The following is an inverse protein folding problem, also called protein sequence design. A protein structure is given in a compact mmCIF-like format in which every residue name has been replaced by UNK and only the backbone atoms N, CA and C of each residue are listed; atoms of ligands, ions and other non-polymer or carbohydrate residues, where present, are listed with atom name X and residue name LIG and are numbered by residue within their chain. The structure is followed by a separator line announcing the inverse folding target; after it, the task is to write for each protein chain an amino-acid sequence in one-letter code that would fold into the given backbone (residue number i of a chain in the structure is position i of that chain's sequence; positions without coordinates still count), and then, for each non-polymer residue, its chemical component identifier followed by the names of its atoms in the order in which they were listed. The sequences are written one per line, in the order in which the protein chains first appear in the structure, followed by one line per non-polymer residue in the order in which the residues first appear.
data_IF_072024001045
#
_entry.id   IF_072024001045
#
_cell.length_a   1.000
_cell.length_b   1.000
_cell.length_c   1.000
_cell.angle_alpha   90.00
_cell.angle_beta   90.00
_cell.angle_gamma   90.00
#
_symmetry.space_group_name_H-M   'P 1'
#
loop_
_entity.id
_entity.type
_entity.pdbx_description
1 polymer ?
#
# COMPACT_ATOMS: atom_id res chain seq x y z
N UNK A 1 -1.82 -44.11 -9.38
CA UNK A 1 -3.08 -43.98 -8.91
C UNK A 1 -2.80 -41.96 -7.77
N UNK A 2 -3.45 -41.53 -8.29
CA UNK A 2 -3.32 -40.14 -6.92
C UNK A 2 -4.45 -40.16 -6.61
N UNK A 3 -5.48 -40.07 -6.39
CA UNK A 3 -6.55 -40.18 -6.02
C UNK A 3 -7.09 -40.42 -4.58
N UNK A 4 -5.63 -40.65 -3.28
CA UNK A 4 -5.92 -40.55 -2.39
C UNK A 4 -4.90 -39.59 -1.83
N UNK A 5 -4.43 -38.40 -2.75
CA UNK A 5 -3.27 -37.42 -2.71
C UNK A 5 -3.71 -35.78 -2.02
N UNK A 6 -4.34 -35.65 -1.03
CA UNK A 6 -5.44 -34.33 -0.36
C UNK A 6 -4.07 -33.34 -0.13
N UNK A 7 -2.73 -33.64 -0.22
CA UNK A 7 -1.86 -32.92 0.45
C UNK A 7 -1.80 -31.39 -0.24
N UNK A 8 -2.41 -31.07 -1.30
CA UNK A 8 -2.34 -29.40 -1.69
C UNK A 8 -3.92 -28.94 -1.48
N UNK A 9 -4.77 -30.25 -1.72
CA UNK A 9 -6.10 -29.46 -1.06
C UNK A 9 -5.82 -29.13 0.75
N UNK A 10 -5.37 -30.20 1.28
CA UNK A 10 -5.18 -29.52 2.91
C UNK A 10 -4.68 -28.66 3.53
N UNK A 11 -3.39 -28.23 2.49
CA UNK A 11 -3.00 -26.84 2.49
C UNK A 11 -3.62 -25.77 2.20
N UNK A 12 -4.06 -25.79 1.17
CA UNK A 12 -4.92 -24.99 0.86
C UNK A 12 -5.77 -24.56 1.71
N UNK A 13 -6.78 -25.54 2.65
CA UNK A 13 -7.70 -25.22 3.25
C UNK A 13 -7.21 -24.84 4.36
N UNK A 14 -6.23 -25.48 5.35
CA UNK A 14 -4.98 -24.84 5.99
C UNK A 14 -5.42 -23.66 6.63
N UNK A 15 -4.33 -23.30 4.88
CA UNK A 15 -3.87 -21.79 4.55
C UNK A 15 -5.65 -20.46 4.76
N UNK A 16 -6.69 -20.84 4.05
CA UNK A 16 -7.82 -20.14 4.20
C UNK A 16 -8.88 -20.28 5.66
N UNK A 17 -8.35 -21.59 6.12
CA UNK A 17 -8.78 -21.35 7.79
C UNK A 17 -7.97 -20.17 8.85
N UNK A 18 -6.91 -20.09 8.09
CA UNK A 18 -6.12 -18.55 9.21
C UNK A 18 -6.64 -17.23 9.06
N UNK A 19 -7.21 -17.37 8.04
CA UNK A 19 -8.43 -15.80 7.78
C UNK A 19 -9.37 -14.98 8.47
N UNK A 20 -9.49 -14.12 8.86
CA UNK A 20 -10.76 -14.02 9.39
C UNK A 20 -12.20 -14.34 8.93
N UNK A 21 -13.27 -14.65 9.73
CA UNK A 21 -14.34 -15.34 9.10
C UNK A 21 -15.57 -14.17 8.51
N UNK A 22 -15.03 -13.23 9.52
CA UNK A 22 -15.60 -11.86 8.42
C UNK A 22 -14.78 -10.78 7.91
N UNK A 23 -15.52 -10.11 7.35
CA UNK A 23 -14.85 -8.91 6.85
C UNK A 23 -14.28 -8.93 5.65
N UNK A 24 -14.31 -9.94 4.48
CA UNK A 24 -14.23 -10.30 3.33
C UNK A 24 -12.45 -10.28 3.10
N UNK A 25 -11.81 -11.36 3.87
CA UNK A 25 -10.51 -11.26 3.69
C UNK A 25 -9.39 -10.99 2.66
N UNK A 26 -8.65 -10.34 2.99
CA UNK A 26 -7.76 -10.38 1.18
C UNK A 26 -6.71 -11.70 1.91
N UNK A 27 -5.54 -12.50 1.04
CA UNK A 27 -4.66 -12.99 1.25
C UNK A 27 -3.85 -13.09 -0.07
N UNK A 28 -2.41 -12.59 0.43
CA UNK A 28 -1.53 -12.52 -0.27
C UNK A 28 -0.11 -14.03 -0.32
N UNK A 29 -0.39 -14.36 -2.08
CA UNK A 29 0.61 -15.33 -2.46
C UNK A 29 1.50 -15.22 -3.03
N UNK A 30 3.01 -15.68 -2.71
CA UNK A 30 3.63 -15.65 -3.24
C UNK A 30 3.86 -17.01 -4.29
N UNK A 31 3.43 -16.59 -5.78
CA UNK A 31 3.63 -17.77 -7.05
C UNK A 31 2.55 -18.78 -6.89
N UNK A 32 2.73 -19.36 -7.78
CA UNK A 32 1.96 -20.73 -7.93
C UNK A 32 1.81 -21.91 -6.73
N UNK A 33 2.62 -22.08 -6.78
CA UNK A 33 2.38 -23.21 -5.42
C UNK A 33 1.94 -22.64 -3.87
N UNK A 34 1.78 -21.33 -3.66
CA UNK A 34 0.97 -20.94 -2.78
C UNK A 34 -0.49 -20.48 -3.21
N UNK A 35 -0.73 -20.32 -4.26
CA UNK A 35 -2.12 -19.79 -5.03
C UNK A 35 -2.91 -21.14 -5.74
N UNK A 36 -2.73 -21.72 -5.83
CA UNK A 36 -3.13 -23.45 -6.52
C UNK A 36 -3.78 -23.68 -6.15
N UNK A 37 -3.48 -24.27 -4.57
CA UNK A 37 -4.14 -24.74 -3.26
C UNK A 37 -4.92 -23.98 -2.88
N UNK A 38 -4.96 -22.77 -3.03
CA UNK A 38 -6.26 -21.90 -2.36
C UNK A 38 -7.48 -21.93 -3.61
N UNK A 39 -6.69 -21.76 -4.95
CA UNK A 39 -7.40 -21.71 -6.03
C UNK A 39 -8.76 -22.93 -5.83
N UNK A 40 -7.76 -24.08 -5.53
CA UNK A 40 -8.77 -25.25 -5.99
C UNK A 40 -9.81 -25.34 -5.08
N UNK A 41 -9.54 -24.82 -3.67
CA UNK A 41 -10.53 -25.09 -2.59
C UNK A 41 -11.28 -23.87 -3.23
N UNK A 42 -11.31 -23.23 -3.76
CA UNK A 42 -12.33 -21.50 -4.05
C UNK A 42 -12.56 -22.15 -4.71
N UNK A 43 -12.58 -22.92 -6.03
CA UNK A 43 -13.01 -23.23 -7.40
C UNK A 43 -13.53 -24.38 -7.40
N UNK A 44 -13.27 -25.17 -6.78
CA UNK A 44 -13.68 -26.75 -6.65
C UNK A 44 -14.37 -27.02 -5.78
N UNK A 45 -14.28 -26.79 -4.66
CA UNK A 45 -14.98 -26.77 -3.34
C UNK A 45 -15.59 -25.80 -2.49
N UNK A 46 -15.63 -24.51 -3.54
CA UNK A 46 -16.53 -23.48 -2.65
C UNK A 46 -16.19 -23.11 -1.51
N UNK A 47 -14.91 -23.45 -0.80
CA UNK A 47 -14.33 -22.52 0.33
C UNK A 47 -13.50 -21.86 0.43
N UNK A 48 -13.92 -21.09 1.65
CA UNK A 48 -13.82 -19.77 1.67
C UNK A 48 -13.82 -18.64 0.62
N UNK A 49 -15.04 -18.67 -0.61
CA UNK A 49 -15.33 -17.77 -1.32
C UNK A 49 -15.41 -16.55 -1.08
N UNK A 50 -15.44 -15.99 0.24
CA UNK A 50 -15.58 -14.65 0.94
C UNK A 50 -14.38 -14.02 1.07
N UNK A 51 -13.32 -14.53 0.72
CA UNK A 51 -11.93 -14.51 0.96
C UNK A 51 -10.92 -13.87 -0.58
N UNK A 52 -10.25 -13.10 -0.64
CA UNK A 52 -10.11 -12.73 -1.93
C UNK A 52 -8.34 -13.18 -1.87
N UNK A 53 -7.83 -14.67 -2.67
CA UNK A 53 -6.82 -14.82 -2.62
C UNK A 53 -6.17 -14.20 -3.95
N UNK A 54 -5.16 -13.13 -4.08
CA UNK A 54 -4.38 -12.53 -4.56
C UNK A 54 -2.41 -13.18 -4.36
N UNK A 55 -2.61 -13.21 -6.09
CA UNK A 55 -0.62 -13.60 -5.63
C UNK A 55 -0.25 -12.55 -6.77
N UNK A 56 1.45 -12.21 -5.60
CA UNK A 56 1.94 -11.01 -5.94
C UNK A 56 2.61 -11.80 -7.40
N UNK A 57 2.95 -12.30 -7.64
CA UNK A 57 3.67 -12.67 -8.86
C UNK A 57 2.72 -11.98 -9.70
N UNK A 58 1.36 -12.06 -10.30
CA UNK A 58 0.64 -11.57 -10.76
C UNK A 58 0.29 -9.78 -11.12
N UNK A 59 0.20 -9.84 -9.60
CA UNK A 59 -0.02 -8.32 -9.34
C UNK A 59 1.04 -7.38 -9.99
N UNK A 60 2.35 -7.89 -10.82
CA UNK A 60 2.90 -7.50 -12.08
C UNK A 60 2.26 -6.98 -13.54
N UNK A 61 1.47 -7.58 -13.66
CA UNK A 61 0.51 -7.56 -14.86
C UNK A 61 -0.38 -7.33 -14.66
N UNK A 62 -1.05 -5.97 -15.68
CA UNK A 62 -2.45 -5.32 -16.48
C UNK A 62 -3.11 -6.08 -16.44
N UNK A 63 -3.26 -7.50 -16.72
CA UNK A 63 -4.59 -7.73 -16.65
C UNK A 63 -4.92 -8.47 -15.58
N UNK A 64 -3.77 -8.74 -14.50
CA UNK A 64 -4.26 -9.40 -12.81
C UNK A 64 -4.71 -8.17 -12.17
N UNK A 65 -4.73 -7.09 -12.11
CA UNK A 65 -4.45 -5.69 -12.32
C UNK A 65 -6.29 -5.49 -12.26
N UNK A 66 -6.26 -5.64 -13.47
CA UNK A 66 -8.20 -5.73 -14.02
C UNK A 66 -8.87 -6.85 -13.20
N UNK A 67 -8.35 -7.84 -12.95
CA UNK A 67 -9.19 -8.70 -12.49
C UNK A 67 -9.40 -8.51 -10.84
N UNK A 68 -8.16 -8.41 -10.32
CA UNK A 68 -8.55 -8.11 -9.13
C UNK A 68 -9.19 -6.40 -8.86
N UNK A 69 -9.52 -5.93 -10.11
CA UNK A 69 -10.68 -4.80 -9.83
C UNK A 69 -11.75 -5.34 -9.67
N UNK A 70 -12.29 -6.46 -10.17
CA UNK A 70 -13.36 -6.65 -10.04
C UNK A 70 -13.71 -7.89 -9.21
N UNK A 71 -15.23 -7.65 -8.39
CA UNK A 71 -15.33 -8.60 -7.34
C UNK A 71 -15.66 -10.17 -8.12
N UNK A 72 -14.91 -11.12 -7.04
CA UNK A 72 -15.45 -12.59 -7.80
C UNK A 72 -15.57 -13.65 -6.68
N UNK A 73 -16.88 -14.33 -6.70
CA UNK A 73 -17.46 -15.04 -6.25
C UNK A 73 -18.44 -14.11 -4.70
N UNK A 74 -18.14 -14.39 -3.97
CA UNK A 74 -18.76 -13.80 -2.85
C UNK A 74 -17.56 -12.35 -1.85
N UNK A 75 -16.26 -12.84 -2.79
CA UNK A 75 -15.28 -11.30 -2.13
C UNK A 75 -15.66 -9.78 -3.20
N UNK A 76 -15.63 -9.26 -2.27
CA UNK A 76 -15.40 -7.79 -3.18
C UNK A 76 -14.19 -7.37 -3.93
N UNK A 77 -14.23 -6.69 -4.86
CA UNK A 77 -13.12 -5.64 -5.57
C UNK A 77 -11.53 -5.77 -4.24
N UNK A 78 -10.36 -5.97 -4.84
CA UNK A 78 -9.37 -5.08 -4.22
C UNK A 78 -9.50 -3.61 -4.00
N UNK A 79 -9.27 -2.58 -2.88
CA UNK A 79 -9.59 -1.55 -2.98
C UNK A 79 -8.09 -0.41 -3.73
N UNK A 80 -8.03 -1.47 -5.12
CA UNK A 80 -7.20 -0.43 -6.13
C UNK A 80 -7.94 1.01 -6.38
N UNK A 81 -6.87 2.03 -6.17
CA UNK A 81 -7.59 3.50 -6.39
C UNK A 81 -7.05 3.96 -8.13
N UNK A 82 -5.88 2.75 -8.51
CA UNK A 82 -5.30 3.42 -9.37
C UNK A 82 -5.76 3.30 -11.29
N UNK A 83 -6.01 4.13 -11.93
CA UNK A 83 -7.32 3.85 -13.13
C UNK A 83 -5.90 3.44 -14.30
N UNK A 84 -6.56 2.40 -15.33
CA UNK A 84 -5.53 1.97 -16.16
C UNK A 84 -4.33 2.34 -16.27
N UNK A 85 -4.48 3.79 -16.99
CA UNK A 85 -3.41 4.38 -17.28
C UNK A 85 -2.53 4.49 -16.59
N UNK A 86 -2.00 3.99 -15.62
CA UNK A 86 -1.37 4.08 -14.68
C UNK A 86 -0.23 3.23 -14.27
N UNK A 87 -1.23 1.97 -14.53
CA UNK A 87 -0.20 0.87 -14.30
C UNK A 87 -0.64 -0.40 -15.40
N UNK A 88 -0.88 0.35 -16.79
CA UNK A 88 -0.61 -0.73 -18.00
C UNK A 88 0.98 -0.35 -18.64
N UNK A 89 1.27 -1.69 -18.86
CA UNK A 89 2.63 -2.24 -19.41
C UNK A 89 3.20 -0.87 -19.71
N UNK A 90 4.66 -0.64 -19.87
CA UNK A 90 5.47 0.73 -19.75
C UNK A 90 5.09 1.48 -18.96
N UNK A 91 4.14 1.56 -17.90
CA UNK A 91 3.75 2.78 -16.97
C UNK A 91 3.92 2.43 -15.64
N UNK A 92 4.91 3.44 -14.58
CA UNK A 92 5.17 2.91 -13.55
C UNK A 92 5.23 1.86 -13.26
N UNK A 93 6.27 1.20 -13.77
CA UNK A 93 6.72 -0.07 -13.66
C UNK A 93 7.94 -0.29 -12.66
N UNK A 94 8.52 0.78 -12.67
CA UNK A 94 9.79 1.09 -11.63
C UNK A 94 9.32 2.64 -11.04
N UNK A 95 9.45 2.56 -9.41
CA UNK A 95 9.53 3.56 -8.82
C UNK A 95 10.49 3.92 -7.92
N UNK A 96 11.45 5.15 -8.38
CA UNK A 96 12.57 5.28 -7.72
C UNK A 96 12.34 5.56 -5.88
N UNK A 97 13.51 5.26 -5.41
CA UNK A 97 13.79 5.44 -3.67
C UNK A 97 14.57 6.41 -4.07
N UNK A 98 14.06 7.57 -3.28
CA UNK A 98 14.95 9.25 -3.68
C UNK A 98 15.33 9.78 -1.83
N UNK A 99 15.94 8.82 -1.17
CA UNK A 99 16.56 9.12 0.46
C UNK A 99 16.80 10.67 0.21
N UNK A 100 17.52 11.49 -0.62
CA UNK A 100 17.54 12.49 -0.43
C UNK A 100 17.16 13.83 -0.12
N UNK A 101 15.89 13.41 -1.27
CA UNK A 101 14.70 14.41 -0.81
C UNK A 101 13.99 14.30 0.55
N UNK A 102 14.49 13.95 1.06
CA UNK A 102 13.94 13.62 3.03
C UNK A 102 15.37 15.33 3.48
N UNK A 103 15.91 15.81 3.06
CA UNK A 103 16.53 16.70 3.38
C UNK A 103 15.88 18.16 2.87
N UNK A 104 15.43 18.00 2.00
CA UNK A 104 14.59 18.75 1.09
C UNK A 104 13.36 19.18 1.89
N UNK A 105 12.50 18.07 2.23
CA UNK A 105 11.06 18.35 2.68
C UNK A 105 11.68 19.08 4.20
N UNK A 106 12.71 18.07 5.16
CA UNK A 106 12.76 18.87 6.32
C UNK A 106 12.93 20.51 6.49
N UNK A 107 13.48 21.07 5.76
CA UNK A 107 14.43 22.22 5.22
C UNK A 107 13.08 23.13 4.93
N UNK A 108 12.02 22.53 3.94
CA UNK A 108 10.69 23.12 4.11
C UNK A 108 9.70 23.20 5.31
N UNK A 109 10.03 22.25 5.65
CA UNK A 109 9.31 22.59 7.09
C UNK A 109 9.94 23.02 8.39
N UNK A 110 11.00 23.00 8.72
CA UNK A 110 12.19 24.04 9.48
C UNK A 110 11.19 25.33 9.03
N UNK A 111 11.54 25.60 8.13
CA UNK A 111 11.69 27.14 7.51
C UNK A 111 9.70 27.63 7.72
N UNK A 112 9.09 26.91 7.28
CA UNK A 112 7.36 26.82 7.54
C UNK A 112 6.96 27.14 9.62
N UNK A 113 7.85 26.29 10.10
CA UNK A 113 7.52 26.16 11.41
C UNK A 113 8.27 27.66 12.12
N UNK A 114 9.40 27.46 12.09
CA UNK A 114 9.96 29.31 12.49
C UNK A 114 9.05 29.95 12.23
N UNK A 115 8.71 30.66 10.75
CA UNK A 115 7.53 31.78 10.59
C UNK A 115 6.52 31.83 11.24
N UNK A 116 5.81 30.31 11.48
CA UNK A 116 4.59 30.15 12.34
C UNK A 116 4.43 30.63 13.35
N UNK A 117 5.97 30.21 13.97
CA UNK A 117 6.31 30.89 15.48
C UNK A 117 6.41 32.29 15.54
N UNK A 118 6.70 32.75 14.47
CA UNK A 118 6.68 34.62 14.68
C UNK A 118 5.14 35.01 14.29
N UNK A 119 3.69 34.22 13.98
CA UNK A 119 2.55 34.42 13.80
C UNK A 119 2.17 33.97 12.55
N UNK A 120 2.77 34.06 11.85
CA UNK A 120 2.63 33.65 9.88
C UNK A 120 2.71 32.21 9.55
N UNK A 121 0.97 31.50 9.64
CA UNK A 121 1.11 30.07 9.61
C UNK A 121 0.94 30.21 7.84
N UNK A 122 0.97 30.95 7.32
CA UNK A 122 0.51 30.70 5.63
C UNK A 122 1.99 29.69 5.11
N UNK A 123 2.76 29.93 5.21
CA UNK A 123 4.10 28.77 4.43
C UNK A 123 3.77 27.97 4.81
N UNK A 124 3.53 27.43 6.46
CA UNK A 124 3.07 26.33 7.02
C UNK A 124 1.63 25.78 6.04
N UNK A 125 0.96 25.93 5.64
CA UNK A 125 -0.76 25.74 5.60
C UNK A 125 0.49 25.08 4.52
N UNK A 126 0.92 26.20 3.23
CA UNK A 126 1.06 26.00 2.06
C UNK A 126 2.13 24.36 2.17
N UNK A 127 3.25 24.19 2.70
CA UNK A 127 3.81 23.02 2.92
C UNK A 127 3.54 21.98 3.18
N UNK A 128 1.90 21.99 4.29
CA UNK A 128 1.39 20.61 4.79
C UNK A 128 0.43 20.23 3.13
N UNK A 129 0.20 21.55 2.24
CA UNK A 129 -0.57 21.18 1.55
C UNK A 129 0.16 20.55 -0.33
N UNK A 130 1.25 20.79 0.00
CA UNK A 130 2.38 20.21 -0.83
C UNK A 130 2.82 18.83 -0.11
N UNK A 131 3.48 18.59 1.09
CA UNK A 131 4.06 17.04 1.49
C UNK A 131 2.85 16.18 2.55
N UNK A 132 1.79 16.97 3.14
CA UNK A 132 1.60 16.60 4.38
C UNK A 132 1.35 16.80 5.42
N UNK A 133 0.80 17.19 6.51
CA UNK A 133 0.84 17.12 7.80
C UNK A 133 2.10 16.47 8.29
N UNK A 134 2.25 14.59 8.08
CA UNK A 134 2.75 14.14 8.56
C UNK A 134 3.81 13.54 7.10
N UNK A 135 5.20 13.98 6.47
CA UNK A 135 5.13 13.78 5.38
C UNK A 135 5.62 12.38 4.58
N UNK A 136 6.39 11.69 5.90
CA UNK A 136 6.47 10.31 6.07
C UNK A 136 6.06 9.21 6.51
N UNK A 137 4.50 10.05 6.17
CA UNK A 137 3.36 8.53 6.62
C UNK A 137 3.15 7.96 5.43
N UNK A 138 3.04 6.43 5.19
CA UNK A 138 2.84 5.39 4.47
C UNK A 138 1.57 6.55 3.09
N UNK A 139 0.64 6.66 3.67
CA UNK A 139 -0.48 7.38 2.93
C UNK A 139 -0.27 8.74 2.62
N UNK A 140 0.56 9.63 3.22
CA UNK A 140 0.84 10.98 1.87
C UNK A 140 2.40 10.52 0.93
N UNK A 141 2.58 9.30 1.46
CA UNK A 141 3.74 9.13 0.12
C UNK A 141 3.02 8.59 -0.92
N UNK A 142 2.03 7.74 -0.41
CA UNK A 142 1.30 7.28 -1.84
C UNK A 142 0.47 8.09 -2.46
N UNK A 143 -0.30 9.27 -1.38
CA UNK A 143 -0.86 9.95 -1.97
C UNK A 143 0.10 11.33 -2.84
N UNK A 144 0.77 11.84 -2.51
CA UNK A 144 1.58 12.83 -3.16
C UNK A 144 2.31 12.73 -3.79
N UNK A 145 3.61 11.80 -3.69
CA UNK A 145 4.18 11.26 -4.43
C UNK A 145 4.49 9.75 -5.23
N UNK A 146 3.79 8.99 -4.59
CA UNK A 146 3.42 7.75 -5.96
C UNK A 146 2.56 7.77 -6.95
N UNK A 147 1.60 8.29 -6.47
CA UNK A 147 0.27 8.43 -7.35
C UNK A 147 0.81 9.40 -8.73
N UNK A 148 1.71 10.17 -8.39
CA UNK A 148 2.31 11.59 -9.70
C UNK A 148 1.75 12.37 -10.01
N UNK A 149 0.22 12.41 -9.09
CA UNK A 149 -0.75 13.49 -9.56
C UNK A 149 -0.70 15.06 -8.72
N UNK A 150 0.25 14.89 -7.88
CA UNK A 150 0.68 16.53 -7.39
C UNK A 150 0.81 17.73 -8.14
N UNK A 151 0.61 18.42 -8.86
CA UNK A 151 0.74 19.19 -9.24
C UNK A 151 2.09 20.32 -8.76
N UNK A 152 1.51 20.55 -7.49
CA UNK A 152 2.17 21.26 -6.77
C UNK A 152 3.39 20.87 -6.26
N UNK A 153 3.34 19.84 -6.37
CA UNK A 153 4.85 19.23 -6.27
C UNK A 153 5.69 18.86 -7.28
N UNK A 154 5.09 18.79 -8.42
CA UNK A 154 5.52 19.00 -9.87
C UNK A 154 6.64 20.16 -9.72
N UNK A 155 5.47 21.16 -9.52
CA UNK A 155 6.18 22.72 -10.01
C UNK A 155 7.45 22.88 -8.99
N UNK A 156 7.61 22.51 -7.78
CA UNK A 156 8.56 22.36 -6.96
C UNK A 156 9.34 21.95 -7.23
N UNK A 157 9.32 20.92 -7.89
CA UNK A 157 10.55 19.71 -8.31
C UNK A 157 11.48 20.29 -9.53
N UNK A 158 10.55 21.03 -10.47
CA UNK A 158 11.32 21.46 -11.26
C UNK A 158 12.18 22.98 -11.49
N UNK A 159 11.63 23.64 -10.35
CA UNK A 159 12.27 25.18 -9.18
C UNK A 159 13.56 24.54 -8.64
N UNK A 160 13.37 23.11 -8.70
CA UNK A 160 15.02 22.53 -8.05
C UNK A 160 16.10 22.89 -8.86
N UNK A 161 15.97 22.51 -10.35
CA UNK A 161 17.04 22.45 -11.27
C UNK A 161 17.23 21.28 -11.59
N UNK A 162 16.64 20.38 -10.59
CA UNK A 162 17.22 18.98 -10.42
C UNK A 162 16.26 18.19 -11.68
N UNK A 163 17.08 17.07 -12.57
CA UNK A 163 16.03 16.06 -13.30
C UNK A 163 15.10 14.80 -12.08
N UNK A 164 14.42 15.33 -11.49
CA UNK A 164 13.19 14.39 -10.47
C UNK A 164 12.18 14.39 -10.93
N UNK A 165 11.86 13.17 -11.72
CA UNK A 165 10.21 13.06 -11.58
C UNK A 165 9.47 12.23 -11.29
N UNK A 166 8.23 12.90 -10.78
CA UNK A 166 7.35 12.08 -10.39
C UNK A 166 6.54 10.52 -10.99
N UNK A 167 6.47 9.34 -10.60
CA UNK A 167 6.28 8.68 -9.03
C UNK A 167 8.19 8.47 -8.47
N UNK A 168 8.11 8.87 -7.11
CA UNK A 168 9.20 8.28 -6.60
C UNK A 168 8.61 8.21 -4.56
N UNK A 169 9.58 7.58 -4.41
CA UNK A 169 9.54 7.90 -2.71
C UNK A 169 10.49 8.50 -2.21
N UNK A 170 10.43 9.67 -1.04
CA UNK A 170 11.21 10.27 -1.33
C UNK A 170 11.70 10.18 -0.02
N UNK A 171 12.27 8.87 0.90
CA UNK A 171 12.84 8.66 2.35
C UNK A 171 12.93 7.45 1.90
N UNK A 172 13.61 6.40 2.70
CA UNK A 172 14.60 5.26 3.03
C UNK A 172 13.27 4.22 4.67
N UNK A 173 12.66 6.25 4.64
CA UNK A 173 12.15 5.61 5.85
C UNK A 173 10.88 5.45 6.13
N UNK A 174 9.63 4.75 6.25
CA UNK A 174 7.97 5.15 6.22
C UNK A 174 7.94 5.09 7.59
N UNK A 175 6.29 5.74 7.90
CA UNK A 175 5.90 5.53 8.75
C UNK A 175 4.22 5.37 8.79
N UNK A 176 4.26 3.93 9.33
CA UNK A 176 2.62 3.91 9.57
C UNK A 176 1.94 4.08 10.88
N UNK A 177 0.93 5.06 10.86
CA UNK A 177 -0.14 5.27 11.84
C UNK A 177 -0.41 3.73 12.20
N UNK A 178 -0.72 3.15 13.26
CA UNK A 178 -1.67 2.04 13.95
C UNK A 178 -3.01 2.51 14.20
N UNK A 179 -4.03 2.19 13.35
CA UNK A 179 -5.66 2.26 13.79
C UNK A 179 -5.58 1.32 15.34
N UNK A 180 -5.35 2.29 16.54
CA UNK A 180 -5.64 1.62 17.71
C UNK A 180 -6.75 1.13 17.82
N UNK A 181 -7.90 1.65 17.36
CA UNK A 181 -9.61 1.22 17.11
C UNK A 181 -9.43 -0.57 16.65
N UNK A 182 -8.93 -0.60 15.46
CA UNK A 182 -8.85 -1.58 14.63
C UNK A 182 -7.74 -2.64 15.45
N UNK A 183 -6.76 -2.63 16.16
CA UNK A 183 -5.88 -3.14 16.99
C UNK A 183 -6.96 -3.74 18.38
N UNK A 184 -7.53 -2.97 19.05
CA UNK A 184 -8.12 -3.53 20.29
C UNK A 184 -9.57 -4.51 19.77
N UNK A 185 -9.75 -4.19 18.67
CA UNK A 185 -10.94 -4.75 18.33
C UNK A 185 -10.60 -6.40 17.85
N UNK A 186 -9.44 -6.33 17.35
CA UNK A 186 -8.69 -7.46 16.92
C UNK A 186 -8.31 -8.19 17.80
N UNK A 187 -7.70 -8.08 19.11
CA UNK A 187 -7.80 -8.09 20.46
C UNK A 187 -5.92 -8.52 20.21
N UNK A 188 -5.35 -8.08 19.85
CA UNK A 188 -3.78 -7.84 19.22
C UNK A 188 -3.28 -7.10 20.59
N UNK A 189 -2.03 -7.52 21.01
CA UNK A 189 -1.36 -6.80 22.25
C UNK A 189 -0.43 -5.84 21.32
N UNK A 190 -0.38 -4.85 20.94
CA UNK A 190 1.17 -3.73 20.70
C UNK A 190 1.69 -3.77 22.21
N UNK A 191 2.94 -3.70 21.54
CA UNK A 191 3.79 -3.64 22.38
C UNK A 191 4.09 -2.25 23.63
N UNK A 192 4.17 -2.04 24.39
CA UNK A 192 3.85 -0.42 24.88
C UNK A 192 5.18 0.72 24.55
N UNK A 193 6.33 -0.08 24.04
CA UNK A 193 7.77 0.29 23.42
C UNK A 193 7.99 0.37 22.47
N UNK A 194 6.55 0.51 21.28
CA UNK A 194 6.34 0.63 19.93
C UNK A 194 5.38 2.40 19.55
N UNK A 195 4.96 2.34 20.89
CA UNK A 195 3.74 3.96 20.52
C UNK A 195 2.86 3.62 19.15
N UNK A 196 2.80 4.67 18.76
CA UNK A 196 1.44 4.97 18.06
C UNK A 196 1.87 4.45 16.45
N UNK A 197 3.23 4.20 16.20
CA UNK A 197 3.40 4.11 14.72
C UNK A 197 4.76 2.60 14.87
N UNK A 198 4.84 1.68 14.26
CA UNK A 198 5.95 1.01 14.06
C UNK A 198 6.71 1.34 12.85
N UNK A 199 7.86 1.51 13.32
CA UNK A 199 8.79 1.53 12.67
C UNK A 199 9.07 0.99 11.39
N UNK A 200 9.32 0.47 10.32
CA UNK A 200 9.58 -0.38 9.88
C UNK A 200 11.27 -0.79 9.50
#
# INVERSE_FOLDING_TARGET
DRSGRFVARDFGQNYLMTLQEEGNPIIYTNGDNDTFPLWYNQETEGFRTDARTCNLSYLQTDWYIDQMKRPAYDSPSLPITWDRVEYVEGQNEYISIRPEMKALIDSYFKQANELAAQGDTTILSLVHSIFGENPYELKEIINRWMLGKNDQLKELLKKTGKDIQLPLIPTDSIVMKIDEEAVRRSGMKIPEALGDSIPE
#
